data_IF_823458352619
#
_entry.id   IF_823458352619
#
_cell.length_a   1.000
_cell.length_b   1.000
_cell.length_c   1.000
_cell.angle_alpha   90.00
_cell.angle_beta   90.00
_cell.angle_gamma   90.00
#
_symmetry.space_group_name_H-M   'P 1'
#
loop_
_entity.id
_entity.type
_entity.pdbx_description
1 polymer ?
#
# COMPACT_ATOMS: atom_id res chain seq x y z
N UNK A 1 -16.23 1.38 13.13
CA UNK A 1 -15.67 1.15 14.19
C UNK A 1 -14.60 2.70 13.82
N UNK A 2 -13.30 2.89 13.25
CA UNK A 2 -12.65 4.41 13.42
C UNK A 2 -13.39 5.81 13.53
N UNK A 3 -14.62 5.67 12.53
CA UNK A 3 -15.29 6.54 12.14
C UNK A 3 -16.36 7.08 13.75
N UNK A 4 -16.55 6.00 14.68
CA UNK A 4 -17.43 5.81 15.77
C UNK A 4 -16.50 6.58 17.15
N UNK A 5 -15.32 5.76 16.64
CA UNK A 5 -14.28 6.23 17.38
C UNK A 5 -13.86 7.42 17.51
N UNK A 6 -13.14 8.02 16.42
CA UNK A 6 -13.36 9.56 15.83
C UNK A 6 -14.51 10.72 16.21
N UNK A 7 -15.65 10.45 16.25
CA UNK A 7 -17.13 10.77 16.46
C UNK A 7 -17.20 11.27 17.98
N UNK A 8 -16.02 10.50 18.76
CA UNK A 8 -15.97 11.11 20.56
C UNK A 8 -15.25 11.82 20.85
N UNK A 9 -14.41 12.28 19.88
CA UNK A 9 -13.36 13.32 19.92
C UNK A 9 -13.59 14.87 19.16
N UNK A 10 -12.50 15.72 19.47
CA UNK A 10 -12.94 16.94 19.26
C UNK A 10 -12.34 17.31 18.02
N UNK A 11 -12.32 16.36 16.66
CA UNK A 11 -11.83 16.47 15.55
C UNK A 11 -12.86 16.27 14.30
N UNK A 12 -12.61 17.01 13.53
CA UNK A 12 -13.46 17.03 11.92
C UNK A 12 -12.82 15.90 10.93
N UNK A 13 -13.98 15.22 11.09
CA UNK A 13 -13.75 14.18 9.99
C UNK A 13 -13.95 14.32 8.99
N UNK A 14 -13.48 14.38 7.59
CA UNK A 14 -13.71 14.07 6.56
C UNK A 14 -13.49 13.21 5.43
N UNK A 15 -14.11 12.89 4.28
CA UNK A 15 -13.71 12.20 3.38
C UNK A 15 -13.54 12.64 2.12
N UNK A 16 -11.78 12.40 1.44
CA UNK A 16 -11.66 13.46 0.43
C UNK A 16 -12.33 12.47 -0.81
N UNK A 17 -11.11 13.17 -2.41
CA UNK A 17 -11.83 12.79 -3.67
C UNK A 17 -11.32 11.01 -4.20
N UNK A 18 -10.54 11.07 -3.28
CA UNK A 18 -9.99 9.78 -3.47
C UNK A 18 -10.30 8.60 -2.51
N UNK A 19 -11.31 8.96 -1.81
CA UNK A 19 -11.96 8.31 -0.20
C UNK A 19 -11.02 7.71 0.67
N UNK A 20 -10.05 8.25 0.96
CA UNK A 20 -8.96 8.05 2.15
C UNK A 20 -9.66 9.48 3.36
N UNK A 21 -10.09 8.83 4.45
CA UNK A 21 -10.22 8.99 5.84
C UNK A 21 -9.75 10.18 6.79
N UNK A 22 -10.17 11.29 6.65
CA UNK A 22 -9.31 12.36 7.43
C UNK A 22 -9.90 12.79 9.00
N UNK A 23 -9.33 13.14 9.59
CA UNK A 23 -9.37 13.59 10.75
C UNK A 23 -8.51 14.39 11.13
N UNK A 24 -8.94 15.75 11.34
CA UNK A 24 -8.10 16.91 12.06
C UNK A 24 -8.66 17.45 13.21
N UNK A 25 -7.83 17.46 13.88
CA UNK A 25 -7.13 18.04 15.60
C UNK A 25 -6.97 19.52 15.13
N UNK A 26 -7.53 20.16 15.75
CA UNK A 26 -7.19 21.85 15.68
C UNK A 26 -5.80 22.49 16.38
N UNK A 27 -4.63 22.69 15.94
CA UNK A 27 -3.54 23.44 16.84
C UNK A 27 -4.13 24.98 16.90
N UNK A 28 -2.84 25.57 17.73
CA UNK A 28 -2.55 27.24 17.59
C UNK A 28 -2.30 27.72 15.86
N UNK A 29 -1.86 26.68 15.38
CA UNK A 29 -1.52 27.17 13.81
C UNK A 29 -2.14 26.12 12.85
N UNK A 30 -2.46 26.74 11.73
CA UNK A 30 -3.07 25.93 10.41
C UNK A 30 -1.77 24.95 10.31
N UNK A 31 -0.41 24.98 10.35
CA UNK A 31 0.81 23.98 10.09
C UNK A 31 0.67 22.99 10.49
N UNK A 32 0.34 21.63 9.93
CA UNK A 32 -0.44 20.20 10.22
C UNK A 32 0.69 19.02 9.93
N UNK A 33 0.89 18.50 11.08
CA UNK A 33 1.46 17.22 11.22
C UNK A 33 0.31 16.34 11.07
N UNK A 34 0.74 15.26 10.21
CA UNK A 34 0.30 14.26 9.68
C UNK A 34 0.69 12.96 10.20
N UNK A 35 -0.49 12.44 10.76
CA UNK A 35 0.43 10.64 11.26
C UNK A 35 -0.44 9.96 10.15
N UNK A 36 -0.62 8.77 9.79
CA UNK A 36 -1.41 7.72 9.32
C UNK A 36 -1.10 6.48 8.75
N UNK A 37 -1.56 5.75 8.30
CA UNK A 37 -1.46 4.52 7.17
C UNK A 37 -2.81 4.14 6.50
N UNK A 38 -2.93 2.51 6.31
CA UNK A 38 -4.36 2.12 5.55
C UNK A 38 -4.83 1.13 6.75
N UNK A 39 -6.26 1.14 6.51
CA UNK A 39 -6.69 -0.08 7.07
C UNK A 39 -7.13 -1.43 6.04
N UNK A 40 -7.19 -1.07 5.08
CA UNK A 40 -7.36 -2.17 3.96
C UNK A 40 -5.83 -3.41 4.18
N UNK A 41 -6.01 -4.37 3.74
CA UNK A 41 -5.37 -5.41 4.06
C UNK A 41 -5.10 -6.32 2.31
N UNK A 42 -3.91 -7.13 2.09
CA UNK A 42 -3.90 -8.00 1.51
C UNK A 42 -4.85 -9.38 1.80
N UNK A 43 -5.14 -10.35 1.29
CA UNK A 43 -6.36 -11.21 1.24
C UNK A 43 -5.06 -12.64 2.17
N UNK A 44 -5.65 -12.74 3.20
CA UNK A 44 -5.06 -13.52 3.92
C UNK A 44 -4.00 -12.93 4.79
N UNK A 45 -3.37 -12.18 4.32
CA UNK A 45 -2.42 -10.40 5.24
C UNK A 45 -2.27 -10.93 6.25
N UNK A 46 -1.17 -9.55 6.32
CA UNK A 46 -0.91 -9.38 8.34
C UNK A 46 -2.18 -8.07 8.41
N UNK A 47 -2.69 -8.51 9.76
CA UNK A 47 -3.71 -7.62 10.05
C UNK A 47 -3.23 -6.40 10.94
N UNK A 48 -2.06 -6.54 11.01
CA UNK A 48 -1.13 -5.60 11.71
C UNK A 48 -0.43 -4.59 10.74
N UNK A 49 -0.44 -5.04 9.13
CA UNK A 49 0.09 -3.97 8.15
C UNK A 49 -0.72 -2.87 7.91
N UNK A 50 -0.21 -1.83 8.15
CA UNK A 50 -0.97 0.38 8.00
C UNK A 50 -1.87 -0.35 9.16
N UNK A 51 -2.83 -1.01 10.19
CA UNK A 51 -3.87 -0.51 10.70
C UNK A 51 -2.58 -0.42 12.16
N UNK A 52 -1.42 -0.76 12.41
CA UNK A 52 -0.64 -0.51 13.29
C UNK A 52 -0.64 1.43 13.47
N UNK A 53 -0.37 1.64 12.18
CA UNK A 53 -0.06 3.12 12.18
C UNK A 53 -1.25 3.95 12.27
N UNK A 54 -2.64 3.43 11.72
CA UNK A 54 -3.62 4.02 11.80
C UNK A 54 -4.26 4.24 13.25
N UNK A 55 -4.17 3.20 14.10
CA UNK A 55 -4.33 2.96 15.37
C UNK A 55 -3.18 3.37 16.45
N UNK A 56 -2.08 3.81 16.27
CA UNK A 56 -1.32 4.79 16.58
C UNK A 56 -1.59 6.05 16.17
N UNK A 57 -1.75 6.56 15.45
CA UNK A 57 -2.06 7.87 14.96
C UNK A 57 -3.86 8.28 15.37
N UNK A 58 -4.43 7.59 15.67
CA UNK A 58 -5.75 7.89 16.55
C UNK A 58 -5.44 7.95 18.30
N UNK A 59 -4.34 7.15 18.73
CA UNK A 59 -3.68 7.10 19.91
C UNK A 59 -3.52 8.35 20.07
N UNK A 60 -2.32 9.55 19.13
CA UNK A 60 -1.94 10.38 19.28
C UNK A 60 -3.05 11.51 19.52
N UNK A 61 -4.43 11.43 18.62
CA UNK A 61 -5.52 12.36 18.56
C UNK A 61 -6.18 12.33 19.96
N UNK A 62 -6.25 11.12 20.53
CA UNK A 62 -6.34 10.81 22.34
C UNK A 62 -5.77 11.52 23.12
N UNK A 63 -4.51 11.35 22.91
CA UNK A 63 -3.85 11.90 23.56
C UNK A 63 -3.82 13.69 23.75
N UNK A 64 -3.68 14.28 22.29
CA UNK A 64 -4.02 15.55 22.15
C UNK A 64 -5.13 16.12 22.45
N UNK A 65 -6.40 15.33 22.87
CA UNK A 65 -7.71 15.46 22.74
C UNK A 65 -7.96 15.88 24.71
N UNK A 66 -6.92 15.19 24.86
CA UNK A 66 -6.70 14.51 26.60
C UNK A 66 -6.49 16.20 26.93
N UNK A 67 -5.57 16.71 26.57
CA UNK A 67 -4.44 17.77 26.81
C UNK A 67 -4.87 18.75 27.44
N UNK A 68 -4.79 19.70 28.30
CA UNK A 68 -5.23 20.74 29.26
C UNK A 68 -5.09 22.08 27.96
N UNK A 69 -4.26 21.94 27.08
CA UNK A 69 -3.71 23.25 26.32
C UNK A 69 -3.82 22.81 24.49
N UNK A 70 -4.28 23.45 23.66
CA UNK A 70 -4.29 22.79 22.27
C UNK A 70 -2.45 23.05 22.17
N UNK A 71 -2.37 21.80 21.18
CA UNK A 71 -0.81 22.23 20.41
C UNK A 71 -0.54 22.76 19.88
N UNK A 72 0.85 23.61 19.10
CA UNK A 72 0.79 24.65 18.84
C UNK A 72 0.62 24.52 17.02
N UNK A 73 1.02 23.05 16.97
CA UNK A 73 0.66 23.08 15.14
C UNK A 73 -0.67 22.13 15.32
N UNK A 74 -1.40 22.16 14.08
CA UNK A 74 -2.71 21.34 13.71
C UNK A 74 -2.33 19.78 14.00
N UNK A 75 -2.72 18.80 13.86
CA UNK A 75 -2.55 17.32 13.90
C UNK A 75 -3.84 16.79 13.00
N UNK A 76 -3.85 15.75 12.03
CA UNK A 76 -4.35 14.97 11.11
C UNK A 76 -3.90 13.73 11.40
N UNK A 77 -5.14 12.76 11.42
CA UNK A 77 -4.78 11.41 10.95
C UNK A 77 -5.54 11.36 9.40
N UNK A 78 -4.84 9.96 9.01
CA UNK A 78 -5.30 9.45 7.88
C UNK A 78 -5.16 8.32 7.93
N UNK A 79 -6.19 7.69 6.88
CA UNK A 79 -6.85 6.71 6.75
C UNK A 79 -6.58 6.48 5.08
N UNK A 80 -5.74 5.77 4.68
CA UNK A 80 -5.10 5.75 3.16
C UNK A 80 -6.04 5.19 2.23
N UNK A 81 -6.48 5.04 1.58
CA UNK A 81 -7.68 4.34 0.62
C UNK A 81 -6.66 3.19 -0.06
N UNK A 82 -7.37 1.89 -0.76
CA UNK A 82 -6.65 1.14 -1.18
C UNK A 82 -5.34 1.30 -1.55
N UNK A 83 -4.47 1.30 -0.30
CA UNK A 83 -2.74 1.21 -0.29
C UNK A 83 -2.69 -0.27 -1.08
N UNK A 84 -2.90 -1.23 -0.18
CA UNK A 84 -2.48 -2.64 -0.89
C UNK A 84 -3.01 -3.10 -2.37
N UNK A 85 -3.99 -2.33 -2.99
CA UNK A 85 -4.28 -2.50 -4.54
C UNK A 85 -4.92 -4.32 -4.13
N UNK A 86 -5.65 -4.73 -3.42
CA UNK A 86 -5.60 -5.82 -3.28
C UNK A 86 -6.95 -6.25 -4.04
N UNK A 87 -7.76 -5.78 -4.64
CA UNK A 87 -8.84 -5.97 -5.90
C UNK A 87 -8.53 -5.70 -7.00
N UNK A 88 -7.41 -4.76 -7.49
CA UNK A 88 -7.18 -4.37 -8.81
C UNK A 88 -5.72 -4.24 -9.18
N UNK A 89 -5.21 -5.05 -8.08
CA UNK A 89 -3.59 -4.64 -8.40
C UNK A 89 -2.70 -3.57 -8.61
N UNK A 90 -2.99 -2.28 -8.17
CA UNK A 90 -2.73 -1.58 -7.93
C UNK A 90 -2.62 -0.22 -6.55
N UNK A 91 -1.58 -0.88 -5.88
CA UNK A 91 -1.12 -0.20 -4.78
C UNK A 91 -0.85 1.53 -4.70
N UNK A 92 -1.15 2.09 -4.03
CA UNK A 92 -1.05 3.55 -3.07
C UNK A 92 -2.40 4.50 -3.92
N UNK A 93 -3.42 3.45 -4.21
CA UNK A 93 -4.48 4.49 -4.95
C UNK A 93 -4.51 5.70 -4.04
N UNK A 94 -5.26 5.46 -2.75
CA UNK A 94 -5.33 6.99 -2.32
C UNK A 94 -4.03 7.96 -1.90
N UNK A 95 -3.29 7.77 -1.33
CA UNK A 95 -2.24 8.22 -1.47
C UNK A 95 -1.45 8.98 -2.46
N UNK A 96 -1.22 8.23 -3.49
CA UNK A 96 -0.90 8.79 -5.42
C UNK A 96 -1.57 9.23 -5.58
N UNK A 97 -2.93 9.94 -4.87
CA UNK A 97 -3.74 10.92 -5.37
C UNK A 97 -3.71 11.74 -5.24
N UNK A 98 -3.62 12.40 -3.83
CA UNK A 98 -3.36 13.40 -2.29
C UNK A 98 -1.87 13.89 -3.33
N UNK A 99 -0.35 12.93 -3.54
CA UNK A 99 0.55 13.38 -3.85
C UNK A 99 0.33 13.83 -5.63
N UNK A 100 -1.13 13.79 -5.97
CA UNK A 100 -0.89 14.25 -7.57
C UNK A 100 0.36 13.38 -8.90
N UNK A 101 0.53 12.07 -8.10
CA UNK A 101 1.26 11.04 -8.74
C UNK A 101 0.73 9.74 -9.54
N UNK A 102 -0.78 9.89 -9.49
CA UNK A 102 -1.49 8.71 -9.70
C UNK A 102 -1.48 9.11 -11.36
N UNK A 103 -1.50 7.84 -11.58
CA UNK A 103 -1.97 8.04 -13.27
C UNK A 103 -3.35 7.44 -13.39
N UNK A 104 -4.62 8.27 -14.01
CA UNK A 104 -6.01 8.34 -13.92
C UNK A 104 -6.32 7.52 -15.24
N UNK A 105 -5.47 7.64 -15.83
CA UNK A 105 -5.80 7.16 -17.67
C UNK A 105 -5.18 5.28 -17.16
N UNK A 106 -4.29 5.03 -16.35
CA UNK A 106 -4.03 3.96 -16.44
C UNK A 106 -5.36 3.40 -15.56
N UNK A 107 -5.74 4.00 -14.25
CA UNK A 107 -6.66 3.07 -12.90
C UNK A 107 -7.93 3.18 -13.98
N UNK A 108 -8.25 4.29 -14.60
CA UNK A 108 -9.56 4.08 -15.02
C UNK A 108 -9.83 2.73 -16.07
N UNK A 109 -8.39 2.03 -16.40
CA UNK A 109 -9.25 0.66 -17.49
C UNK A 109 -8.61 -0.24 -16.48
N UNK A 110 -8.32 -0.78 -15.06
CA UNK A 110 -8.46 -1.18 -14.35
C UNK A 110 -9.33 -2.29 -14.27
N UNK A 111 -9.28 -3.54 -14.38
CA UNK A 111 -10.13 -4.60 -13.82
C UNK A 111 -9.86 -5.57 -12.75
N UNK A 112 -10.79 -5.52 -11.85
CA UNK A 112 -10.98 -6.77 -10.43
C UNK A 112 -10.82 -7.95 -11.59
N UNK A 113 -10.97 -9.36 -10.84
CA UNK A 113 -11.06 -10.92 -11.45
C UNK A 113 -11.97 -11.02 -11.80
N UNK A 114 -13.15 -10.49 -11.60
CA UNK A 114 -14.70 -10.59 -12.13
C UNK A 114 -14.98 -9.94 -13.65
N UNK A 115 -13.69 -8.54 -13.52
CA UNK A 115 -14.16 -7.81 -14.81
C UNK A 115 -14.91 -6.51 -14.64
N UNK A 116 -15.20 -6.08 -12.88
CA UNK A 116 -15.50 -4.99 -13.00
C UNK A 116 -15.03 -3.92 -13.00
N UNK A 117 -15.25 -2.90 -13.74
CA UNK A 117 -13.77 -1.48 -14.05
C UNK A 117 -13.60 -0.67 -12.88
N UNK A 118 -12.37 -0.54 -12.33
CA UNK A 118 -12.58 0.24 -11.04
C UNK A 118 -13.00 1.62 -10.85
N UNK A 119 -13.53 2.52 -12.05
CA UNK A 119 -14.46 3.47 -12.29
C UNK A 119 -15.59 3.49 -11.30
N UNK A 120 -16.10 1.59 -11.81
CA UNK A 120 -17.56 1.66 -11.22
C UNK A 120 -17.78 1.29 -9.82
N UNK A 121 -16.70 0.38 -9.53
CA UNK A 121 -16.51 -0.13 -8.30
C UNK A 121 -16.42 0.73 -6.99
N UNK A 122 -15.41 2.19 -7.43
CA UNK A 122 -15.11 3.62 -6.48
C UNK A 122 -15.96 4.39 -6.58
N UNK A 123 -17.03 4.44 -7.94
CA UNK A 123 -18.31 5.20 -7.56
C UNK A 123 -19.57 5.11 -6.23
N UNK A 124 -19.37 3.46 -6.67
CA UNK A 124 -20.40 2.89 -4.99
C UNK A 124 -19.88 3.80 -3.65
N UNK A 125 -18.49 3.79 -3.58
CA UNK A 125 -18.03 4.39 -2.68
C UNK A 125 -17.73 6.23 -2.27
N UNK A 126 -18.31 6.98 -3.60
CA UNK A 126 -18.60 7.93 -3.58
C UNK A 126 -17.26 8.99 -4.26
N UNK A 127 -16.46 8.01 -5.19
CA UNK A 127 -14.99 8.78 -5.09
C UNK A 127 -15.44 8.65 -6.91
N UNK A 128 -15.03 10.00 -7.11
CA UNK A 128 -15.15 9.83 -9.01
C UNK A 128 -13.77 10.71 -9.54
N UNK A 129 -13.24 9.49 -10.22
CA UNK A 129 -11.74 9.83 -10.69
C UNK A 129 -11.51 11.06 -11.43
N UNK A 130 -12.62 12.02 -11.77
CA UNK A 130 -12.27 13.38 -12.55
C UNK A 130 -12.16 14.50 -11.39
N UNK A 131 -12.29 13.58 -10.24
CA UNK A 131 -12.08 15.00 -8.75
C UNK A 131 -10.95 14.80 -8.30
N UNK A 132 -9.90 13.91 -8.71
CA UNK A 132 -8.99 13.23 -7.88
C UNK A 132 -8.20 14.58 -7.41
N UNK A 133 -7.83 15.40 -8.41
CA UNK A 133 -7.09 16.46 -8.79
C UNK A 133 -7.06 17.57 -7.13
N UNK A 134 -8.81 17.66 -6.66
CA UNK A 134 -8.96 17.95 -5.66
C UNK A 134 -8.23 17.73 -3.81
N UNK A 135 -7.89 16.34 -4.28
CA UNK A 135 -7.30 15.81 -2.96
C UNK A 135 -5.92 16.97 -2.68
N UNK A 136 -4.99 17.06 -3.24
CA UNK A 136 -3.86 17.57 -3.45
C UNK A 136 -3.59 19.01 -2.41
N UNK A 137 -5.15 19.29 -2.47
CA UNK A 137 -5.09 20.69 -1.41
C UNK A 137 -5.26 20.23 -0.23
N UNK A 138 -5.17 18.90 0.68
CA UNK A 138 -4.82 18.05 1.77
C UNK A 138 -3.29 18.90 2.14
N UNK A 139 -2.32 19.03 1.24
CA UNK A 139 -1.25 18.96 1.60
C UNK A 139 -0.55 20.69 1.80
N UNK A 140 -1.78 21.29 1.30
CA UNK A 140 -1.25 22.61 1.51
C UNK A 140 -0.43 23.75 2.70
N UNK A 141 -0.78 22.91 3.81
CA UNK A 141 -0.47 23.33 5.21
C UNK A 141 0.60 21.81 5.85
N UNK A 142 0.29 20.95 5.31
CA UNK A 142 0.99 19.96 6.05
C UNK A 142 2.59 20.04 6.11
N UNK A 143 3.32 19.61 7.19
CA UNK A 143 5.14 20.39 7.08
C UNK A 143 5.52 19.49 7.39
N UNK A 144 5.01 18.08 8.06
CA UNK A 144 5.75 16.37 8.50
C UNK A 144 4.27 15.64 8.23
N UNK A 145 4.75 14.59 7.50
CA UNK A 145 4.45 12.87 7.79
C UNK A 145 4.91 12.27 8.51
N UNK A 146 4.49 11.44 9.04
CA UNK A 146 4.61 10.34 9.86
C UNK A 146 3.74 9.20 9.95
N UNK A 147 4.79 8.09 9.94
CA UNK A 147 4.08 6.66 9.70
C UNK A 147 4.49 5.59 11.02
N UNK A 148 3.68 5.08 11.11
CA UNK A 148 4.30 4.29 12.46
C UNK A 148 4.12 2.93 11.55
N UNK A 149 4.65 1.82 11.02
CA UNK A 149 4.56 0.82 10.08
C UNK A 149 5.11 -0.34 11.11
N UNK A 150 4.62 -1.90 10.67
CA UNK A 150 5.70 -2.94 10.95
C UNK A 150 6.47 -2.82 9.88
N UNK A 151 7.62 -3.73 10.31
CA UNK A 151 8.59 -4.00 9.70
C UNK A 151 8.96 -4.60 8.59
N UNK A 152 8.02 -5.37 8.49
CA UNK A 152 7.12 -6.60 7.52
C UNK A 152 8.40 -7.44 7.28
N UNK A 153 9.61 -7.63 7.96
CA UNK A 153 10.84 -8.04 8.29
C UNK A 153 11.15 -8.85 9.33
N UNK A 154 12.45 -9.82 9.64
CA UNK A 154 13.09 -10.21 11.22
C UNK A 154 14.13 -8.62 11.48
N UNK A 155 14.18 -8.17 10.86
CA UNK A 155 15.77 -7.54 11.45
C UNK A 155 15.83 -6.99 12.43
N UNK A 156 15.04 -5.85 12.88
CA UNK A 156 14.72 -5.48 14.04
C UNK A 156 14.55 -6.20 15.14
N UNK A 157 14.09 -7.37 15.01
CA UNK A 157 13.52 -8.95 16.08
C UNK A 157 14.85 -9.52 16.46
N UNK A 158 15.36 -9.74 15.00
CA UNK A 158 16.71 -10.43 15.41
C UNK A 158 18.30 -9.32 16.10
N UNK A 159 18.06 -7.79 16.27
CA UNK A 159 19.35 -7.03 15.97
C UNK A 159 18.66 -6.63 17.56
N UNK A 160 17.71 -7.29 17.96
CA UNK A 160 16.73 -6.76 19.74
C UNK A 160 16.51 -5.53 19.40
N UNK A 161 16.27 -4.82 18.31
CA UNK A 161 15.59 -3.34 18.61
C UNK A 161 13.97 -2.99 18.39
N UNK A 162 13.87 -2.24 19.09
CA UNK A 162 12.34 -1.93 19.15
C UNK A 162 11.59 -1.16 18.33
N UNK A 163 12.46 -0.50 17.92
CA UNK A 163 12.03 0.67 16.26
C UNK A 163 13.51 1.15 15.68
N UNK A 164 13.22 1.04 14.33
CA UNK A 164 13.83 0.92 13.57
C UNK A 164 13.70 2.66 12.61
N UNK A 165 14.19 3.59 12.02
CA UNK A 165 14.13 4.75 11.35
C UNK A 165 14.21 4.39 9.72
N UNK A 166 13.02 3.77 8.93
CA UNK A 166 13.40 3.81 7.96
C UNK A 166 14.45 5.10 6.95
N UNK A 167 15.49 4.85 6.20
CA UNK A 167 16.25 5.37 5.55
C UNK A 167 16.03 5.57 4.21
N UNK A 168 15.34 4.31 3.65
CA UNK A 168 14.89 4.24 2.15
C UNK A 168 14.40 2.88 2.04
N UNK A 169 13.58 3.37 0.45
CA UNK A 169 12.79 1.77 0.59
C UNK A 169 13.72 1.10 -1.19
N UNK A 170 13.11 -0.04 -1.38
CA UNK A 170 13.63 -0.37 -2.63
C UNK A 170 12.33 -0.05 -3.26
N UNK A 171 13.37 0.29 -4.70
CA UNK A 171 12.14 0.01 -6.20
C UNK A 171 11.85 -1.50 -6.43
N UNK A 172 10.36 -1.69 -6.90
CA UNK A 172 9.89 -2.77 -7.19
C UNK A 172 9.61 -2.74 -8.36
N UNK A 173 9.96 -4.15 -8.89
CA UNK A 173 9.76 -4.44 -10.38
C UNK A 173 8.42 -5.80 -10.48
N UNK A 174 7.83 -5.44 -11.40
CA UNK A 174 6.80 -6.69 -11.58
C UNK A 174 7.16 -7.30 -13.10
N UNK A 175 7.11 -8.84 -13.09
CA UNK A 175 7.88 -9.22 -14.15
C UNK A 175 6.57 -10.48 -14.71
N UNK A 176 6.18 -10.54 -15.77
CA UNK A 176 5.54 -12.06 -16.15
C UNK A 176 6.65 -12.30 -17.19
N UNK A 177 6.99 -13.72 -16.79
CA UNK A 177 7.75 -14.50 -17.64
C UNK A 177 7.06 -15.50 -18.40
N UNK A 178 7.32 -16.10 -19.90
CA UNK A 178 6.48 -16.82 -20.61
C UNK A 178 7.13 -17.71 -20.87
N UNK A 179 7.28 -18.62 -20.34
CA UNK A 179 8.48 -19.96 -21.05
C UNK A 179 7.86 -20.97 -22.33
N UNK A 180 7.89 -20.77 -23.42
CA UNK A 180 7.46 -21.81 -24.72
C UNK A 180 8.30 -23.19 -24.88
N UNK A 181 7.56 -24.51 -24.68
CA UNK A 181 7.98 -25.28 -24.72
C UNK A 181 7.18 -26.41 -26.06
N UNK A 182 7.84 -27.48 -26.48
CA UNK A 182 6.62 -27.96 -27.08
C UNK A 182 6.38 -29.51 -26.20
N UNK A 183 4.86 -29.66 -27.16
CA UNK A 183 4.26 -31.32 -26.95
C UNK A 183 4.88 -32.25 -26.95
N UNK A 184 5.35 -33.25 -26.61
CA UNK A 184 6.21 -34.48 -26.46
C UNK A 184 5.48 -35.43 -25.95
N UNK A 185 5.62 -37.15 -26.25
CA UNK A 185 5.39 -38.01 -26.02
C UNK A 185 6.50 -38.19 -24.34
N UNK A 186 5.30 -38.55 -23.62
CA UNK A 186 6.33 -38.36 -22.00
C UNK A 186 7.22 -39.90 -21.89
N UNK A 187 7.07 -40.72 -22.97
CA UNK A 187 7.98 -42.13 -22.55
C UNK A 187 9.59 -42.29 -23.47
N UNK A 188 8.59 -41.73 -24.88
CA UNK A 188 9.22 -41.96 -26.08
C UNK A 188 10.48 -41.00 -26.41
N UNK A 189 10.08 -39.71 -26.34
CA UNK A 189 10.59 -38.44 -26.33
C UNK A 189 12.11 -38.55 -25.72
N UNK A 190 13.24 -38.74 -26.24
CA UNK A 190 14.62 -38.24 -25.68
C UNK A 190 14.84 -37.10 -25.06
N UNK A 191 15.08 -37.15 -23.96
CA UNK A 191 15.68 -35.97 -22.94
C UNK A 191 16.62 -35.07 -23.40
N UNK A 192 17.52 -35.29 -24.26
CA UNK A 192 18.29 -34.24 -24.86
C UNK A 192 17.03 -33.33 -25.79
N UNK A 193 16.36 -33.43 -26.42
CA UNK A 193 15.70 -33.40 -27.70
C UNK A 193 13.88 -32.77 -27.09
N UNK A 194 14.15 -32.65 -25.77
CA UNK A 194 12.69 -31.74 -25.07
C UNK A 194 13.04 -30.42 -25.18
N UNK A 195 11.89 -30.18 -25.58
CA UNK A 195 11.42 -28.47 -24.85
C UNK A 195 10.56 -28.55 -24.09
N UNK A 196 11.20 -28.75 -22.58
CA UNK A 196 10.13 -28.80 -21.24
C UNK A 196 10.21 -27.27 -20.67
N UNK A 197 8.90 -26.79 -21.16
CA UNK A 197 8.81 -24.95 -20.02
C UNK A 197 9.03 -25.32 -18.92
N UNK A 198 8.33 -26.06 -18.17
CA UNK A 198 8.57 -26.11 -17.14
C UNK A 198 9.77 -26.84 -16.36
N UNK A 199 10.86 -27.19 -16.72
CA UNK A 199 12.47 -27.46 -16.54
C UNK A 199 12.75 -26.16 -16.40
N UNK A 200 12.49 -25.11 -17.71
CA UNK A 200 13.37 -24.06 -18.13
C UNK A 200 12.91 -23.07 -17.15
N UNK A 201 11.96 -22.77 -16.69
CA UNK A 201 10.71 -22.19 -15.56
C UNK A 201 11.98 -22.35 -14.15
N UNK A 202 11.71 -23.73 -14.01
CA UNK A 202 12.05 -24.17 -12.77
C UNK A 202 13.66 -23.95 -12.29
N UNK A 203 14.25 -24.03 -13.56
CA UNK A 203 16.01 -23.46 -13.84
C UNK A 203 16.04 -22.49 -13.01
N UNK A 204 15.13 -21.38 -14.41
CA UNK A 204 14.92 -19.62 -13.61
C UNK A 204 14.77 -19.57 -12.49
N UNK A 205 13.31 -20.12 -12.03
CA UNK A 205 13.43 -19.86 -10.73
C UNK A 205 14.47 -20.29 -9.46
N UNK A 206 15.71 -21.45 -9.59
CA UNK A 206 16.46 -21.24 -8.79
C UNK A 206 17.51 -20.43 -8.80
N UNK A 207 17.82 -20.20 -9.89
CA UNK A 207 18.89 -19.02 -10.23
C UNK A 207 18.39 -17.88 -9.73
N UNK A 208 16.98 -17.25 -9.74
CA UNK A 208 16.80 -15.86 -9.64
C UNK A 208 17.25 -15.09 -8.09
N UNK A 209 17.17 -16.01 -7.21
CA UNK A 209 17.63 -15.47 -5.97
C UNK A 209 19.11 -15.15 -5.99
N UNK A 210 20.07 -16.13 -6.93
CA UNK A 210 21.41 -15.68 -6.67
C UNK A 210 21.62 -14.50 -7.48
N UNK A 211 20.58 -14.28 -8.48
CA UNK A 211 20.61 -13.19 -9.61
C UNK A 211 20.63 -11.78 -8.02
N UNK A 212 19.27 -11.65 -7.79
CA UNK A 212 19.31 -11.18 -6.81
C UNK A 212 20.23 -10.23 -5.81
N UNK A 213 20.64 -11.43 -5.28
CA UNK A 213 21.64 -11.62 -4.09
C UNK A 213 23.12 -10.43 -4.78
N UNK A 214 23.46 -11.09 -6.21
CA UNK A 214 24.67 -10.48 -6.65
C UNK A 214 24.30 -9.10 -7.31
N UNK A 215 22.98 -8.67 -7.10
CA UNK A 215 22.88 -7.41 -7.69
C UNK A 215 21.97 -6.43 -6.16
N UNK A 216 22.50 -6.82 -5.07
CA UNK A 216 22.21 -6.48 -3.80
C UNK A 216 20.43 -6.18 -3.57
N UNK A 217 19.44 -6.66 -4.44
CA UNK A 217 18.26 -6.80 -4.69
C UNK A 217 17.42 -8.06 -3.74
N UNK A 218 16.25 -8.39 -3.98
CA UNK A 218 15.41 -9.42 -3.08
C UNK A 218 14.94 -9.72 -4.87
N UNK A 219 14.53 -11.05 -4.55
CA UNK A 219 13.86 -11.63 -5.79
C UNK A 219 12.85 -12.32 -5.10
N UNK A 220 11.37 -12.80 -5.62
CA UNK A 220 10.31 -13.38 -5.33
C UNK A 220 9.48 -13.98 -6.54
N UNK A 221 9.44 -15.10 -7.13
CA UNK A 221 8.41 -16.04 -7.62
C UNK A 221 7.16 -15.64 -7.13
N UNK A 222 6.34 -14.94 -7.66
CA UNK A 222 5.08 -14.78 -6.74
C UNK A 222 3.87 -15.85 -6.95
N UNK A 223 3.75 -16.46 -8.47
CA UNK A 223 2.88 -17.35 -8.89
C UNK A 223 3.77 -17.99 -10.32
N UNK A 224 2.98 -19.59 -10.10
CA UNK A 224 3.72 -20.01 -11.22
C UNK A 224 1.98 -20.91 -11.84
N UNK A 225 1.82 -20.88 -13.07
CA UNK A 225 0.38 -21.36 -13.55
C UNK A 225 1.09 -22.67 -15.41
N UNK A 226 0.87 -23.31 -14.80
CA UNK A 226 1.56 -24.49 -16.11
C UNK A 226 0.17 -24.40 -16.96
#
# INVERSE_FOLDING_TARGET
MLREELATMPVEVEQDEAGNLWAYFKGRSTDTVVVGSHLDSVPAGGWLDGALGVMGGLEVLRSLAAAPTPPQRSFALVDWADEEGARFSRSLFGSAAVAGTLDVDIVRELKDRWGNLLPDVVAEHGVVLDALDGCRTRLEHVVAYLELHIEQGPILEHEGLGIGIVTGTYGIERERLVFSGQAAHAGTMPMGMRRDSLRAMSRFALELAEIGARHGGVTTVGSVSC
#
